data_IF_239241427286
#
_entry.id   IF_239241427286
#
_cell.length_a   1.000
_cell.length_b   1.000
_cell.length_c   1.000
_cell.angle_alpha   90.00
_cell.angle_beta   90.00
_cell.angle_gamma   90.00
#
_symmetry.space_group_name_H-M   'P 1'
#
loop_
_entity.id
_entity.type
_entity.pdbx_description
1 polymer ?
#
# COMPACT_ATOMS: atom_id res chain seq x y z
N UNK A 1 -39.75 21.94 51.44
CA UNK A 1 -39.73 20.25 50.69
C UNK A 1 -38.78 20.38 48.78
N UNK A 2 -38.53 19.83 48.74
CA UNK A 2 -38.57 18.37 47.50
C UNK A 2 -37.64 19.39 46.37
N UNK A 3 -36.14 18.82 46.51
CA UNK A 3 -35.49 18.53 45.09
C UNK A 3 -36.27 17.84 43.86
N UNK A 4 -35.71 18.29 42.69
CA UNK A 4 -35.05 17.11 42.16
C UNK A 4 -34.32 17.70 41.17
N UNK A 5 -32.83 16.86 41.46
CA UNK A 5 -31.85 16.93 40.64
C UNK A 5 -31.89 15.75 39.20
N UNK A 6 -31.37 16.03 38.44
CA UNK A 6 -31.04 14.85 37.21
C UNK A 6 -29.59 15.51 36.94
N UNK A 7 -28.54 14.75 36.87
CA UNK A 7 -27.87 13.47 36.38
C UNK A 7 -27.22 13.72 35.05
N UNK A 8 -25.90 13.50 35.40
CA UNK A 8 -25.10 12.90 34.32
C UNK A 8 -25.02 13.48 32.98
N UNK A 9 -23.94 15.04 33.32
CA UNK A 9 -23.54 14.92 31.28
C UNK A 9 -21.82 14.62 31.38
N UNK A 10 -21.94 13.77 30.91
CA UNK A 10 -20.75 12.95 30.10
C UNK A 10 -19.52 13.04 29.91
N UNK A 11 -18.34 12.47 30.69
CA UNK A 11 -17.03 12.39 30.25
C UNK A 11 -16.99 13.05 28.97
N UNK A 12 -16.59 13.85 29.20
CA UNK A 12 -15.78 14.67 27.78
C UNK A 12 -14.06 13.40 27.53
N UNK A 13 -14.03 12.57 27.12
CA UNK A 13 -12.86 11.79 27.05
C UNK A 13 -12.49 10.61 26.46
N UNK A 14 -13.15 10.66 25.14
CA UNK A 14 -12.29 9.89 24.09
C UNK A 14 -12.33 10.01 22.41
N UNK A 15 -12.27 11.61 22.05
CA UNK A 15 -11.63 12.13 21.26
C UNK A 15 -10.41 11.47 20.84
N UNK A 16 -10.31 10.23 20.57
CA UNK A 16 -8.64 9.74 20.45
C UNK A 16 -8.35 8.50 19.70
N UNK A 17 -9.53 7.61 19.81
CA UNK A 17 -9.33 6.24 19.36
C UNK A 17 -10.11 6.22 17.94
N UNK A 18 -11.21 6.93 17.86
CA UNK A 18 -11.62 6.50 16.44
C UNK A 18 -10.89 6.65 15.26
N UNK A 19 -10.05 7.63 14.61
CA UNK A 19 -9.83 7.32 13.57
C UNK A 19 -8.37 5.93 13.40
N UNK A 20 -8.04 5.68 15.18
CA UNK A 20 -6.98 4.96 14.96
C UNK A 20 -7.67 3.17 14.53
N UNK A 21 -8.92 3.02 15.06
CA UNK A 21 -10.12 2.04 15.12
C UNK A 21 -10.70 1.69 13.95
N UNK A 22 -10.51 3.23 12.96
CA UNK A 22 -10.77 3.23 11.55
C UNK A 22 -9.76 2.73 10.42
N UNK A 23 -8.17 2.57 11.02
CA UNK A 23 -7.18 2.13 10.04
C UNK A 23 -7.25 0.81 10.72
N UNK A 24 -8.30 0.25 11.76
CA UNK A 24 -7.77 -1.07 11.98
C UNK A 24 -9.11 -1.84 11.11
N UNK A 25 -9.99 -1.31 10.20
CA UNK A 25 -10.94 -2.10 9.41
C UNK A 25 -10.03 -1.77 7.90
N UNK A 26 -9.69 -3.60 7.90
CA UNK A 26 -9.13 -3.77 6.59
C UNK A 26 -10.07 -2.68 5.11
N UNK A 27 -9.74 -2.28 4.39
CA UNK A 27 -10.34 -2.02 3.37
C UNK A 27 -11.21 -3.16 2.31
N UNK A 28 -12.55 -2.82 2.21
CA UNK A 28 -12.94 -3.50 1.26
C UNK A 28 -12.59 -4.25 0.14
N UNK A 29 -12.57 -5.32 0.07
CA UNK A 29 -11.76 -6.16 -1.06
C UNK A 29 -10.30 -6.35 -1.10
N UNK A 30 -9.71 -6.06 0.09
CA UNK A 30 -8.21 -5.84 0.72
C UNK A 30 -7.79 -7.85 0.64
N UNK A 31 -6.82 -8.39 0.02
CA UNK A 31 -6.95 -9.70 0.61
C UNK A 31 -6.01 -10.14 1.66
N UNK A 32 -6.52 -11.71 1.74
CA UNK A 32 -6.07 -12.32 3.14
C UNK A 32 -4.95 -12.92 3.24
N UNK A 33 -3.78 -12.32 3.22
CA UNK A 33 -2.61 -13.36 2.89
C UNK A 33 -2.34 -13.99 4.52
N UNK A 34 -1.58 -15.03 3.90
CA UNK A 34 -0.53 -15.97 5.44
C UNK A 34 0.11 -14.71 6.27
N UNK A 35 0.41 -15.06 7.52
CA UNK A 35 0.70 -14.03 8.69
C UNK A 35 2.57 -13.79 7.88
N UNK A 36 2.85 -14.52 7.43
CA UNK A 36 4.41 -14.70 6.94
C UNK A 36 4.65 -15.10 5.24
N UNK A 37 3.55 -14.06 4.66
CA UNK A 37 3.37 -14.33 3.26
C UNK A 37 4.61 -13.55 2.91
N UNK A 38 5.40 -13.86 1.75
CA UNK A 38 6.55 -13.15 1.35
C UNK A 38 6.54 -12.94 -0.14
N UNK A 39 6.80 -11.72 -1.04
CA UNK A 39 6.17 -11.43 -1.94
C UNK A 39 7.03 -11.15 -3.34
N UNK A 40 7.43 -11.34 -3.72
CA UNK A 40 8.67 -11.39 -5.10
C UNK A 40 8.36 -11.03 -6.32
N UNK A 41 8.66 -10.15 -6.73
CA UNK A 41 8.53 -9.47 -8.13
C UNK A 41 8.56 -10.19 -9.36
N UNK A 42 7.09 -10.57 -9.89
CA UNK A 42 7.21 -11.41 -11.16
C UNK A 42 8.40 -10.80 -12.84
N UNK A 43 8.51 -11.79 -13.48
CA UNK A 43 9.03 -10.96 -14.71
C UNK A 43 8.47 -10.19 -15.36
N UNK A 44 7.13 -10.19 -15.41
CA UNK A 44 6.20 -8.53 -15.75
C UNK A 44 6.31 -7.84 -14.79
N UNK A 45 6.74 -7.92 -13.48
CA UNK A 45 6.66 -6.68 -12.73
C UNK A 45 8.30 -5.89 -12.70
N UNK A 46 9.29 -7.49 -12.84
CA UNK A 46 10.38 -6.57 -13.56
C UNK A 46 10.99 -5.70 -14.11
N UNK A 47 10.02 -5.72 -15.50
CA UNK A 47 10.11 -5.14 -17.04
C UNK A 47 9.35 -4.11 -16.57
N UNK A 48 8.20 -3.87 -15.89
CA UNK A 48 7.25 -2.80 -15.46
C UNK A 48 8.13 -1.98 -14.39
N UNK A 49 8.94 -2.15 -13.36
CA UNK A 49 10.02 -1.16 -12.76
C UNK A 49 10.87 -0.54 -13.52
N UNK A 50 11.58 -1.74 -14.50
CA UNK A 50 12.47 -1.11 -15.28
C UNK A 50 12.18 0.01 -16.37
N UNK A 51 11.08 0.00 -16.86
CA UNK A 51 10.05 1.02 -18.01
C UNK A 51 10.05 2.27 -16.67
N UNK A 52 9.28 2.30 -15.96
CA UNK A 52 9.54 3.09 -14.72
C UNK A 52 10.59 3.91 -14.27
N UNK A 53 11.26 2.82 -13.91
CA UNK A 53 13.20 3.40 -13.66
C UNK A 53 13.59 4.03 -15.13
N UNK A 54 13.43 3.75 -16.12
CA UNK A 54 13.99 4.42 -17.40
C UNK A 54 13.44 6.12 -17.68
N UNK A 55 12.05 5.88 -17.04
CA UNK A 55 11.12 7.01 -16.98
C UNK A 55 11.15 8.18 -16.53
N UNK A 56 11.76 7.75 -15.20
CA UNK A 56 12.34 8.75 -14.33
C UNK A 56 13.66 9.22 -14.45
N UNK A 57 14.56 8.33 -14.87
CA UNK A 57 15.98 8.67 -15.16
C UNK A 57 16.18 9.46 -16.55
N UNK A 58 14.63 9.65 -17.33
CA UNK A 58 14.94 10.93 -18.24
C UNK A 58 14.54 11.68 -18.19
N UNK A 59 13.45 11.95 -16.92
CA UNK A 59 12.96 13.08 -16.20
C UNK A 59 14.14 13.78 -15.55
N UNK A 60 14.94 12.84 -14.85
CA UNK A 60 16.03 13.46 -14.17
C UNK A 60 16.88 13.72 -14.87
N UNK A 61 17.36 13.39 -16.37
CA UNK A 61 17.91 13.52 -17.28
C UNK A 61 17.63 15.24 -18.09
N UNK A 62 16.27 15.65 -17.90
CA UNK A 62 15.90 17.14 -18.67
C UNK A 62 16.53 17.88 -18.05
N UNK A 63 16.53 18.82 -18.58
CA UNK A 63 16.76 20.59 -18.21
C UNK A 63 15.31 21.25 -17.42
N UNK A 64 14.68 20.66 -17.43
CA UNK A 64 13.66 20.75 -16.26
C UNK A 64 12.62 19.85 -15.42
N UNK A 65 12.25 20.29 -14.45
CA UNK A 65 12.03 19.46 -13.35
C UNK A 65 10.80 19.77 -12.73
N UNK A 66 9.67 20.35 -13.66
CA UNK A 66 8.55 20.48 -13.62
C UNK A 66 7.81 19.05 -12.48
N UNK A 67 7.18 19.65 -11.51
CA UNK A 67 6.49 18.67 -10.55
C UNK A 67 5.16 17.66 -11.51
N UNK A 68 4.72 18.50 -11.86
CA UNK A 68 3.30 18.40 -13.04
C UNK A 68 3.70 17.39 -13.90
N UNK A 69 5.48 17.31 -14.58
CA UNK A 69 5.86 16.43 -15.61
C UNK A 69 6.39 14.59 -14.51
N UNK A 70 6.53 15.04 -13.66
CA UNK A 70 6.83 13.71 -12.81
C UNK A 70 5.66 13.45 -12.60
N UNK A 71 4.33 13.94 -11.81
CA UNK A 71 3.08 13.55 -11.51
C UNK A 71 2.77 12.39 -13.00
N UNK A 72 2.74 13.68 -13.64
CA UNK A 72 2.31 12.90 -14.97
C UNK A 72 2.90 11.23 -15.43
N UNK A 73 4.52 11.17 -15.77
CA UNK A 73 5.15 10.14 -15.68
C UNK A 73 4.63 8.98 -14.48
N UNK A 74 4.37 9.35 -13.80
CA UNK A 74 4.53 8.51 -12.44
C UNK A 74 2.94 7.92 -12.81
N UNK A 75 1.85 9.03 -13.11
CA UNK A 75 0.55 8.42 -13.48
C UNK A 75 0.00 7.19 -14.38
N UNK A 76 0.94 7.98 -15.46
CA UNK A 76 0.96 7.49 -17.37
C UNK A 76 1.52 5.13 -16.41
N UNK A 77 2.40 5.32 -15.77
CA UNK A 77 2.97 4.16 -15.69
C UNK A 77 1.89 3.54 -15.05
N UNK A 78 1.17 3.66 -13.84
CA UNK A 78 -0.08 3.44 -12.72
C UNK A 78 -1.01 3.15 -13.74
N UNK A 79 -1.48 3.79 -14.78
CA UNK A 79 -2.57 3.64 -15.35
C UNK A 79 -2.53 2.44 -16.54
N UNK A 80 -1.25 2.44 -17.23
CA UNK A 80 -0.79 1.71 -17.88
C UNK A 80 -1.39 -0.28 -17.21
N UNK A 81 -1.02 -0.28 -15.43
CA UNK A 81 -0.81 -1.36 -15.23
C UNK A 81 -2.06 -1.29 -14.22
N UNK A 82 -3.17 -0.37 -14.04
CA UNK A 82 -4.28 -0.30 -12.96
C UNK A 82 -3.42 -0.41 -11.36
N UNK A 83 -2.76 -0.18 -11.74
CA UNK A 83 -2.32 0.66 -9.84
C UNK A 83 -2.01 1.71 -9.79
N UNK A 84 -1.99 2.15 -8.52
CA UNK A 84 -1.34 3.31 -8.26
C UNK A 84 0.36 3.95 -8.44
N UNK A 85 0.48 5.19 -8.29
CA UNK A 85 2.04 5.95 -8.54
C UNK A 85 2.54 4.99 -7.84
N UNK A 86 2.25 5.11 -6.36
CA UNK A 86 3.35 4.93 -5.26
C UNK A 86 3.60 3.42 -5.21
N UNK A 87 2.76 2.61 -5.61
CA UNK A 87 3.08 0.68 -5.93
C UNK A 87 4.60 0.58 -6.69
N UNK A 88 4.79 1.78 -7.46
CA UNK A 88 6.29 1.29 -8.05
C UNK A 88 7.50 1.34 -6.77
N UNK A 89 6.83 2.18 -5.69
CA UNK A 89 8.35 1.84 -4.63
C UNK A 89 7.94 0.51 -3.96
N UNK A 90 6.80 -0.17 -4.21
CA UNK A 90 6.56 -1.33 -3.26
C UNK A 90 7.24 -2.36 -4.37
N UNK A 91 6.43 -2.45 -5.47
CA UNK A 91 7.48 -3.21 -6.55
C UNK A 91 9.14 -2.96 -6.75
N UNK A 92 9.30 -1.60 -6.36
CA UNK A 92 11.07 -1.77 -5.91
C UNK A 92 11.34 -2.85 -5.31
N UNK A 93 11.14 -2.56 -4.14
CA UNK A 93 11.27 -3.61 -2.48
C UNK A 93 11.15 -5.01 -3.05
N UNK A 94 10.35 -5.18 -3.71
CA UNK A 94 10.24 -6.92 -4.07
C UNK A 94 10.91 -7.33 -5.23
N UNK A 95 11.47 -6.83 -5.88
CA UNK A 95 12.84 -6.78 -7.37
C UNK A 95 13.60 -7.55 -6.75
N UNK A 96 14.40 -6.79 -5.51
CA UNK A 96 15.72 -6.62 -4.94
C UNK A 96 15.25 -8.29 -4.20
N UNK A 97 14.64 -8.27 -3.54
CA UNK A 97 14.53 -10.11 -2.99
C UNK A 97 12.79 -9.87 -2.38
N UNK A 98 12.71 -11.24 -2.29
CA UNK A 98 11.28 -11.67 -1.55
C UNK A 98 11.27 -10.93 -0.30
N UNK A 99 10.29 -10.18 -0.15
CA UNK A 99 9.82 -9.67 1.29
C UNK A 99 8.40 -9.80 1.64
N UNK A 100 8.69 -9.98 3.25
CA UNK A 100 7.05 -9.41 3.92
C UNK A 100 7.28 -8.10 4.08
N UNK A 101 5.42 -8.04 4.35
CA UNK A 101 4.66 -6.54 4.05
C UNK A 101 5.60 -5.84 5.03
N UNK A 102 5.58 -6.41 6.08
CA UNK A 102 6.63 -5.47 7.22
C UNK A 102 8.02 -4.99 6.94
N UNK A 103 8.47 -6.12 6.22
CA UNK A 103 9.96 -5.50 5.87
C UNK A 103 10.32 -4.60 4.88
N UNK A 104 9.09 -4.50 4.16
CA UNK A 104 9.07 -3.72 3.43
C UNK A 104 8.70 -2.45 3.63
N UNK A 105 7.71 -2.18 4.36
CA UNK A 105 7.11 -0.87 5.21
C UNK A 105 8.81 -0.88 6.21
N UNK A 106 9.21 -1.38 6.96
CA UNK A 106 10.27 -0.77 7.49
C UNK A 106 11.31 -0.08 6.70
N UNK A 107 11.36 -0.47 5.11
CA UNK A 107 12.61 0.20 4.31
C UNK A 107 11.81 0.85 3.54
N UNK A 108 10.68 1.28 3.15
CA UNK A 108 9.73 2.75 3.30
C UNK A 108 9.66 3.33 4.05
N UNK A 109 9.92 3.54 5.16
CA UNK A 109 9.72 4.14 6.48
C UNK A 109 9.36 5.63 6.66
N UNK A 110 10.30 5.85 5.95
CA UNK A 110 10.69 7.86 5.29
C UNK A 110 9.85 7.79 4.32
N UNK A 111 9.11 7.24 3.81
CA UNK A 111 8.25 7.47 2.60
C UNK A 111 6.92 7.86 3.25
N UNK A 112 6.53 7.84 4.20
CA UNK A 112 5.13 7.94 4.94
C UNK A 112 3.98 7.32 4.65
N UNK A 113 4.56 6.01 4.21
CA UNK A 113 3.45 4.71 3.64
C UNK A 113 2.81 4.09 5.24
N UNK A 114 2.18 3.85 5.29
CA UNK A 114 1.59 2.89 6.23
C UNK A 114 1.72 1.95 6.06
N UNK A 115 1.99 0.32 7.12
CA UNK A 115 1.22 -1.20 6.48
C UNK A 115 0.52 -1.33 5.69
N UNK A 116 -0.44 -0.55 6.43
CA UNK A 116 -2.49 -1.03 5.20
C UNK A 116 -2.15 -0.41 4.22
N UNK A 117 -1.38 0.07 3.54
CA UNK A 117 -0.86 1.18 2.25
C UNK A 117 0.29 0.36 1.92
N UNK A 118 0.81 -0.24 2.54
CA UNK A 118 2.35 -1.07 1.63
C UNK A 118 1.17 -2.81 1.48
N UNK A 119 0.52 -2.99 2.66
CA UNK A 119 -0.60 -3.94 1.88
C UNK A 119 -1.58 -3.92 0.91
N UNK A 120 -1.84 -2.62 0.99
CA UNK A 120 -2.59 -2.43 -0.15
C UNK A 120 -2.10 -2.07 -1.49
N UNK A 121 -0.67 -2.16 -1.61
CA UNK A 121 0.29 -1.43 -2.73
C UNK A 121 0.43 -3.21 -3.20
N UNK A 122 0.44 -4.16 -2.37
CA UNK A 122 0.99 -5.49 -2.63
C UNK A 122 -0.61 -6.27 -2.99
N UNK A 123 -1.29 -5.85 -2.74
CA UNK A 123 -2.92 -6.25 -3.49
C UNK A 123 -2.99 -6.21 -4.78
N UNK A 124 -2.89 -4.84 -4.76
CA UNK A 124 -2.69 -4.34 -6.57
C UNK A 124 -2.36 -4.63 -7.58
N UNK A 125 -0.71 -4.87 -6.73
CA UNK A 125 0.59 -5.55 -7.68
C UNK A 125 0.09 -6.58 -7.65
N UNK A 126 -0.12 -7.74 -6.67
CA UNK A 126 -0.95 -8.72 -7.21
C UNK A 126 -1.82 -9.45 -8.10
N UNK A 127 -3.18 -8.57 -8.03
CA UNK A 127 -4.28 -8.22 -9.16
C UNK A 127 -3.20 -8.29 -10.22
N UNK A 128 -2.82 -7.33 -10.39
CA UNK A 128 -1.94 -7.17 -11.74
C UNK A 128 -1.04 -7.78 -12.19
N UNK A 129 -0.25 -8.97 -11.09
CA UNK A 129 0.33 -10.07 -11.69
C UNK A 129 1.79 -9.34 -11.49
N UNK A 130 2.18 -8.42 -11.00
CA UNK A 130 3.16 -7.92 -10.97
C UNK A 130 4.29 -8.29 -9.79
N UNK A 131 3.50 -8.91 -9.20
CA UNK A 131 4.29 -9.62 -7.61
C UNK A 131 3.57 -10.71 -7.55
N UNK A 132 4.12 -11.71 -7.10
CA UNK A 132 3.04 -13.23 -6.69
C UNK A 132 4.02 -13.42 -5.34
N UNK A 133 3.55 -14.43 -4.62
CA UNK A 133 3.64 -14.86 -3.37
C UNK A 133 4.72 -16.13 -3.75
N UNK A 134 5.99 -15.63 -2.79
CA UNK A 134 7.05 -16.89 -3.22
C UNK A 134 5.95 -18.13 -2.36
N UNK A 135 6.68 -19.20 -2.75
CA UNK A 135 6.11 -20.34 -2.28
C UNK A 135 4.73 -20.95 -2.66
N UNK A 136 4.27 -20.31 -3.79
CA UNK A 136 2.97 -20.79 -3.99
C UNK A 136 1.57 -20.68 -3.49
N UNK A 137 1.76 -20.14 -2.33
CA UNK A 137 0.22 -19.94 -1.54
C UNK A 137 -0.41 -18.62 -1.73
N UNK A 138 -1.65 -18.62 -2.87
CA UNK A 138 -3.00 -17.62 -2.86
C UNK A 138 -3.37 -16.97 -2.04
N UNK A 139 -3.82 -15.97 -1.73
CA UNK A 139 -4.96 -15.02 -0.77
C UNK A 139 -5.74 -16.48 0.32
N UNK A 140 -5.72 -16.10 1.46
CA UNK A 140 -6.57 -17.32 1.82
C UNK A 140 -8.08 -17.12 1.51
N UNK A 141 -8.73 -18.03 0.74
CA UNK A 141 -9.68 -17.34 0.41
C UNK A 141 -10.68 -17.16 1.63
N UNK A 142 -11.89 -16.27 1.52
CA UNK A 142 -12.85 -15.83 2.39
C UNK A 142 -13.58 -17.07 2.64
N UNK A 143 -13.81 -17.04 4.06
CA UNK A 143 -14.75 -18.21 4.70
C UNK A 143 -16.08 -17.59 3.92
N UNK A 144 -16.56 -19.05 3.04
CA UNK A 144 -17.54 -18.65 2.68
C UNK A 144 -18.74 -18.54 3.67
N UNK A 145 -19.65 -17.44 3.70
CA UNK A 145 -20.82 -17.34 4.40
C UNK A 145 -21.70 -18.27 4.23
#
# INVERSE_FOLDING_TARGET
MLLPMPASGGLKRYLGLAPMLDSLKRPPGSLRWPPRQRFIATEMGRAALEVYQQAIASYQAGARHEREELERIQQAWAGERGVEPCDALVLGETTAKDRLPREIHSALADCGLSLPDVQASLDRLFKAGLVGPKGGGGPLSAPRS
#
